data_IF_358680211557
#
_entry.id   IF_358680211557
#
_cell.length_a   1.000
_cell.length_b   1.000
_cell.length_c   1.000
_cell.angle_alpha   90.00
_cell.angle_beta   90.00
_cell.angle_gamma   90.00
#
_symmetry.space_group_name_H-M   'P 1'
#
loop_
_entity.id
_entity.type
_entity.pdbx_description
1 polymer ?
#
# COMPACT_ATOMS: atom_id res chain seq x y z
N UNK A 1 52.38 -33.26 -4.29
CA UNK A 1 51.03 -33.43 -4.25
C UNK A 1 50.64 -32.37 -2.90
N UNK A 2 50.10 -31.50 -3.31
CA UNK A 2 49.35 -30.66 -2.40
C UNK A 2 47.88 -30.57 -2.01
N UNK A 3 47.08 -31.13 -1.46
CA UNK A 3 45.23 -31.07 -1.54
C UNK A 3 44.75 -29.48 -1.82
N UNK A 4 44.29 -29.52 -2.49
CA UNK A 4 43.46 -28.12 -2.84
C UNK A 4 42.21 -28.45 -1.86
N UNK A 5 42.39 -27.04 -0.70
CA UNK A 5 41.08 -27.32 0.21
C UNK A 5 40.11 -26.48 -0.19
N UNK A 6 38.97 -27.03 -0.50
CA UNK A 6 37.94 -26.66 -1.02
C UNK A 6 37.06 -26.09 -0.03
N UNK A 7 36.68 -24.68 0.26
CA UNK A 7 36.58 -24.41 1.56
C UNK A 7 34.60 -24.65 1.86
N UNK A 8 34.53 -25.19 2.93
CA UNK A 8 32.91 -25.29 3.17
C UNK A 8 32.00 -24.44 2.68
N UNK A 9 30.88 -25.06 2.22
CA UNK A 9 29.55 -23.97 1.42
C UNK A 9 28.98 -23.51 2.62
N UNK A 10 28.69 -23.89 3.93
CA UNK A 10 28.62 -23.32 5.26
C UNK A 10 28.86 -21.98 5.79
N UNK A 11 30.46 -21.79 5.67
CA UNK A 11 31.32 -20.68 5.61
C UNK A 11 30.69 -19.33 4.73
N UNK A 12 30.26 -20.16 3.88
CA UNK A 12 29.83 -18.70 2.91
C UNK A 12 28.43 -18.15 2.89
N UNK A 13 27.50 -19.04 3.88
CA UNK A 13 26.16 -18.87 3.65
C UNK A 13 26.19 -17.53 4.84
N UNK A 14 26.89 -17.91 6.01
CA UNK A 14 27.03 -17.17 7.62
C UNK A 14 27.80 -15.53 6.87
N UNK A 15 28.93 -15.48 6.08
CA UNK A 15 29.02 -14.25 5.87
C UNK A 15 28.40 -13.56 4.75
N UNK A 16 27.33 -14.03 4.21
CA UNK A 16 26.20 -13.03 3.69
C UNK A 16 25.09 -13.03 4.33
N UNK A 17 24.83 -13.34 5.50
CA UNK A 17 23.42 -13.66 6.27
C UNK A 17 24.53 -11.55 7.02
N UNK A 18 26.03 -11.77 7.66
CA UNK A 18 26.17 -10.74 8.30
C UNK A 18 26.85 -9.86 7.17
N UNK A 19 26.59 -9.99 6.25
CA UNK A 19 26.92 -8.86 5.38
C UNK A 19 25.24 -8.05 5.02
N UNK A 20 24.30 -8.87 4.86
CA UNK A 20 22.78 -8.23 5.19
C UNK A 20 22.30 -8.05 6.30
N UNK A 21 22.93 -7.99 7.13
CA UNK A 21 22.31 -7.50 8.50
C UNK A 21 23.90 -5.85 8.65
N UNK A 22 25.09 -5.68 8.44
CA UNK A 22 25.49 -4.49 8.19
C UNK A 22 24.80 -3.89 6.91
N UNK A 23 25.01 -4.13 5.95
CA UNK A 23 24.41 -2.73 5.05
C UNK A 23 22.11 -3.04 5.76
N UNK A 24 21.52 -3.58 6.28
CA UNK A 24 20.12 -3.36 6.86
C UNK A 24 20.14 -2.13 7.99
N UNK A 25 21.06 -2.29 8.92
CA UNK A 25 21.13 -1.65 10.40
C UNK A 25 22.36 -1.16 10.78
N UNK A 26 23.40 -0.67 10.14
CA UNK A 26 24.62 0.21 10.31
C UNK A 26 23.95 1.64 9.62
N UNK A 27 23.38 1.74 8.99
CA UNK A 27 23.11 3.16 8.06
C UNK A 27 22.07 4.39 8.39
N UNK A 28 21.51 3.74 9.28
CA UNK A 28 20.51 5.26 9.55
C UNK A 28 21.01 5.57 10.84
N UNK A 29 21.09 6.94 10.65
CA UNK A 29 21.23 7.68 12.29
C UNK A 29 20.00 8.11 12.91
N UNK A 30 19.98 7.86 13.88
CA UNK A 30 18.77 7.75 15.27
C UNK A 30 17.71 8.71 14.79
N UNK A 31 16.64 8.38 13.87
CA UNK A 31 15.37 9.24 14.24
C UNK A 31 15.06 9.18 15.97
N UNK A 32 14.19 10.17 16.08
CA UNK A 32 13.63 10.76 17.23
C UNK A 32 12.79 9.80 18.08
N UNK A 33 12.30 8.47 17.64
CA UNK A 33 10.99 7.33 17.91
C UNK A 33 11.79 6.34 18.33
N UNK A 34 12.51 5.69 18.54
CA UNK A 34 13.89 4.59 19.04
C UNK A 34 13.61 4.61 20.53
N UNK A 35 12.66 3.89 21.13
CA UNK A 35 12.97 3.24 22.36
C UNK A 35 13.10 2.05 22.42
N UNK A 36 13.34 1.00 21.73
CA UNK A 36 13.53 -0.18 21.54
C UNK A 36 14.63 -0.06 20.23
N UNK A 37 16.07 -1.07 21.05
CA UNK A 37 17.11 -1.45 20.16
C UNK A 37 15.92 -2.71 19.32
N UNK A 38 16.47 -2.86 17.65
CA UNK A 38 16.03 -3.76 17.04
C UNK A 38 16.29 -4.93 17.28
N UNK A 39 17.45 -5.28 18.25
CA UNK A 39 17.44 -6.83 18.47
C UNK A 39 16.18 -7.30 19.64
N UNK A 40 15.82 -6.23 20.30
CA UNK A 40 14.81 -6.70 21.23
C UNK A 40 13.79 -6.92 20.65
N UNK A 41 13.51 -5.89 19.63
CA UNK A 41 12.41 -6.41 18.77
C UNK A 41 12.17 -7.78 18.61
N UNK A 42 13.35 -8.22 17.62
CA UNK A 42 13.15 -8.99 16.82
C UNK A 42 13.49 -10.41 18.55
N UNK A 43 14.12 -10.21 19.45
CA UNK A 43 13.69 -11.35 20.43
C UNK A 43 12.36 -11.09 20.82
N UNK A 44 11.55 -10.58 20.92
CA UNK A 44 10.34 -10.39 21.59
C UNK A 44 9.59 -11.12 19.95
N UNK A 45 9.95 -10.90 18.99
CA UNK A 45 9.08 -11.53 18.15
C UNK A 45 9.45 -12.97 17.54
N UNK A 46 10.63 -13.09 17.75
CA UNK A 46 10.92 -14.91 17.79
C UNK A 46 10.23 -15.56 18.80
N UNK A 47 9.88 -15.06 20.26
CA UNK A 47 9.04 -15.33 21.30
C UNK A 47 8.08 -15.49 21.65
N UNK A 48 7.02 -15.21 20.32
CA UNK A 48 5.78 -15.37 20.61
C UNK A 48 5.43 -16.34 19.56
N UNK A 49 4.37 -17.12 20.36
CA UNK A 49 3.74 -17.97 19.22
C UNK A 49 2.91 -17.11 18.52
N UNK A 50 3.02 -17.48 17.30
CA UNK A 50 2.63 -17.49 16.44
C UNK A 50 1.37 -18.81 15.76
N UNK A 51 0.23 -18.09 16.27
CA UNK A 51 -0.91 -19.12 15.60
C UNK A 51 -1.09 -19.08 14.01
N UNK A 52 -1.07 -20.32 13.71
CA UNK A 52 -0.50 -20.35 12.41
C UNK A 52 -2.13 -20.17 11.25
N UNK A 53 -3.39 -19.69 11.98
CA UNK A 53 -4.42 -19.30 11.12
C UNK A 53 -4.51 -17.96 10.56
N UNK A 54 -3.48 -17.09 11.09
CA UNK A 54 -3.89 -15.76 11.08
C UNK A 54 -3.11 -14.92 9.62
N UNK A 55 -3.64 -14.31 8.87
CA UNK A 55 -3.42 -13.32 7.85
C UNK A 55 -2.43 -12.45 8.15
N UNK A 56 -0.97 -12.93 7.37
CA UNK A 56 0.18 -11.96 8.13
C UNK A 56 -0.09 -10.64 8.04
N UNK A 57 -0.93 -9.89 7.21
CA UNK A 57 -0.79 -8.71 6.16
C UNK A 57 -1.90 -8.00 7.74
N UNK A 58 -2.79 -9.01 8.37
CA UNK A 58 -3.49 -8.41 9.41
C UNK A 58 -3.02 -8.67 10.77
N UNK A 59 -1.98 -9.74 11.20
CA UNK A 59 -0.81 -9.22 12.41
C UNK A 59 -0.04 -8.63 12.26
N UNK A 60 0.78 -8.22 11.11
CA UNK A 60 1.81 -7.26 11.16
C UNK A 60 0.94 -5.83 11.61
N UNK A 61 -0.32 -5.47 11.12
CA UNK A 61 -1.47 -4.32 11.11
C UNK A 61 -1.37 -4.33 12.75
N UNK A 62 -1.75 -5.08 13.00
CA UNK A 62 -2.11 -5.52 14.59
C UNK A 62 -0.42 -5.18 15.46
N UNK A 63 0.36 -5.34 15.14
CA UNK A 63 1.89 -5.70 15.92
C UNK A 63 2.97 -4.07 15.53
N UNK A 64 2.34 -3.19 14.79
CA UNK A 64 3.00 -2.10 14.12
C UNK A 64 3.53 -1.27 15.59
N UNK A 65 2.71 -1.33 16.59
CA UNK A 65 2.94 -0.18 17.68
C UNK A 65 4.37 -1.25 18.78
N UNK A 66 4.05 -2.54 18.26
CA UNK A 66 4.96 -3.36 19.30
C UNK A 66 5.95 -3.51 18.29
N UNK A 67 6.38 -4.08 17.14
CA UNK A 67 7.62 -3.91 16.32
C UNK A 67 7.76 -2.75 15.24
N UNK A 68 8.10 -1.73 15.50
CA UNK A 68 8.07 -0.66 14.44
C UNK A 68 8.82 -0.85 13.40
N UNK A 69 9.86 -1.25 13.43
CA UNK A 69 11.18 -1.92 13.04
C UNK A 69 10.99 -2.80 11.81
N UNK A 70 10.45 -3.94 12.56
CA UNK A 70 10.13 -5.32 11.55
C UNK A 70 8.55 -4.94 10.90
N UNK A 71 7.80 -4.29 11.61
CA UNK A 71 6.57 -4.04 10.75
C UNK A 71 7.05 -3.63 9.55
N UNK A 72 7.80 -2.19 9.47
CA UNK A 72 8.25 -1.76 8.39
C UNK A 72 8.97 -2.49 7.57
N UNK A 73 9.57 -3.46 7.66
CA UNK A 73 10.35 -4.88 6.72
C UNK A 73 9.35 -5.47 6.31
N UNK A 74 8.28 -6.46 6.83
CA UNK A 74 7.55 -6.80 6.32
C UNK A 74 6.98 -6.16 5.53
N UNK A 75 6.14 -5.13 5.79
CA UNK A 75 5.06 -4.45 4.73
C UNK A 75 5.89 -4.22 3.60
N UNK A 76 7.24 -4.04 3.37
CA UNK A 76 7.88 -4.18 2.05
C UNK A 76 7.85 -4.96 1.65
N UNK A 77 8.34 -6.38 2.14
CA UNK A 77 8.57 -7.91 1.81
C UNK A 77 7.54 -8.12 1.61
N UNK A 78 5.92 -8.42 2.28
CA UNK A 78 5.14 -9.36 1.99
C UNK A 78 4.27 -9.12 0.72
N UNK A 79 4.44 -7.77 0.13
CA UNK A 79 3.25 -7.71 -0.87
C UNK A 79 3.95 -7.96 -2.11
N UNK A 80 5.54 -8.72 -2.26
CA UNK A 80 6.12 -8.92 -3.23
C UNK A 80 5.53 -9.96 -3.53
N UNK A 81 5.29 -9.93 -5.03
CA UNK A 81 4.17 -11.28 -5.70
C UNK A 81 5.55 -11.97 -6.02
N UNK A 82 5.38 -13.30 -5.72
CA UNK A 82 6.26 -14.37 -5.79
C UNK A 82 6.57 -15.64 -6.79
N UNK A 83 5.14 -14.46 -7.93
CA UNK A 83 5.13 -14.93 -9.57
C UNK A 83 4.94 -14.08 -10.08
N UNK A 84 5.17 -14.58 -11.66
CA UNK A 84 4.72 -12.94 -12.82
C UNK A 84 3.15 -13.33 -13.57
N UNK A 85 2.64 -14.35 -12.85
CA UNK A 85 1.39 -14.74 -12.99
C UNK A 85 0.36 -13.61 -12.99
N UNK A 86 0.54 -12.63 -11.96
CA UNK A 86 -0.49 -11.66 -12.06
C UNK A 86 -0.23 -10.54 -13.34
N UNK A 87 0.85 -10.12 -14.08
CA UNK A 87 2.00 -9.38 -14.40
C UNK A 87 0.75 -10.43 -16.39
N UNK A 88 1.26 -11.51 -16.40
CA UNK A 88 0.98 -12.42 -17.41
C UNK A 88 -0.73 -12.27 -17.74
N UNK A 89 -1.38 -12.54 -16.77
CA UNK A 89 -2.92 -12.23 -16.63
C UNK A 89 -3.62 -10.66 -17.26
N UNK A 90 -2.49 -9.82 -16.59
CA UNK A 90 -2.98 -8.59 -17.17
C UNK A 90 -2.80 -8.57 -18.61
N UNK A 91 -1.69 -8.99 -18.59
CA UNK A 91 -1.02 -8.78 -20.82
C UNK A 91 -1.75 -9.48 -21.85
N UNK A 92 -2.32 -11.02 -20.74
CA UNK A 92 -3.08 -11.51 -21.84
C UNK A 92 -4.34 -11.27 -21.69
N UNK A 93 -5.00 -10.48 -21.11
CA UNK A 93 -6.33 -9.47 -20.66
C UNK A 93 -6.16 -8.64 -21.73
N UNK A 94 -5.35 -7.78 -21.97
CA UNK A 94 -4.60 -6.50 -22.67
C UNK A 94 -4.80 -6.82 -24.00
N UNK A 95 -4.13 -8.38 -24.69
CA UNK A 95 -5.00 -8.32 -25.91
C UNK A 95 -6.06 -8.68 -26.41
N UNK A 96 -7.30 -8.73 -25.54
CA UNK A 96 -8.59 -8.58 -26.04
C UNK A 96 -8.82 -6.68 -26.33
N UNK A 97 -8.32 -6.09 -25.53
CA UNK A 97 -8.03 -4.71 -25.35
C UNK A 97 -7.74 -4.07 -26.71
N UNK A 98 -6.75 -4.41 -27.09
CA UNK A 98 -6.00 -3.94 -27.97
C UNK A 98 -6.38 -5.57 -29.30
N UNK A 99 -7.16 -5.24 -30.13
CA UNK A 99 -7.56 -6.13 -31.23
C UNK A 99 -6.72 -5.88 -32.40
N UNK A 100 -6.55 -6.24 -33.56
CA UNK A 100 -5.85 -5.79 -35.21
C UNK A 100 -7.17 -4.98 -35.75
N UNK A 101 -8.68 -4.78 -35.10
CA UNK A 101 -9.20 -4.13 -35.90
C UNK A 101 -9.11 -2.44 -34.59
N UNK A 102 -8.77 -2.28 -33.49
CA UNK A 102 -8.22 -1.73 -32.30
C UNK A 102 -6.81 -1.06 -32.11
N UNK A 103 -5.84 -1.32 -33.04
CA UNK A 103 -4.45 -0.99 -32.97
C UNK A 103 -3.79 0.14 -32.79
N UNK A 104 -5.02 1.52 -33.04
CA UNK A 104 -4.61 2.90 -32.62
C UNK A 104 -4.81 3.02 -31.26
N UNK A 105 -4.53 2.18 -30.65
CA UNK A 105 -4.72 2.89 -28.89
C UNK A 105 -3.26 3.49 -28.66
N UNK A 106 -3.00 4.71 -27.74
CA UNK A 106 -1.87 4.70 -27.48
C UNK A 106 -1.31 3.80 -26.07
N UNK A 107 -0.08 3.64 -25.66
CA UNK A 107 0.26 3.16 -24.54
C UNK A 107 -0.49 3.81 -23.03
N UNK A 108 -0.27 5.04 -23.08
CA UNK A 108 -1.00 5.88 -22.05
C UNK A 108 -2.41 5.44 -22.05
N UNK A 109 -3.56 5.57 -23.21
CA UNK A 109 -4.63 4.69 -22.94
C UNK A 109 -4.75 3.62 -22.33
N UNK A 110 -4.30 2.69 -22.93
CA UNK A 110 -4.44 1.58 -22.61
C UNK A 110 -3.48 1.28 -21.43
N UNK A 111 -3.03 1.72 -20.61
CA UNK A 111 -2.43 1.20 -19.45
C UNK A 111 -4.03 2.12 -18.52
N UNK A 112 -4.46 3.35 -18.71
CA UNK A 112 -5.68 3.43 -18.13
C UNK A 112 -6.82 3.06 -18.31
N UNK A 113 -7.29 2.37 -19.15
CA UNK A 113 -8.03 0.99 -19.33
C UNK A 113 -7.83 -0.07 -19.01
N UNK A 114 -6.60 -0.59 -18.35
CA UNK A 114 -6.28 -1.68 -17.87
C UNK A 114 -6.73 -1.30 -16.49
N UNK A 115 -6.38 -0.29 -15.76
CA UNK A 115 -6.06 -0.15 -14.09
C UNK A 115 -7.65 0.07 -14.11
N UNK A 116 -8.24 0.99 -14.90
CA UNK A 116 -10.12 1.22 -14.80
C UNK A 116 -10.65 -0.66 -15.10
N UNK A 117 -10.40 -1.02 -15.88
CA UNK A 117 -11.06 -2.56 -15.85
C UNK A 117 -10.84 -3.44 -14.34
N UNK A 118 -9.44 -3.32 -13.85
CA UNK A 118 -9.09 -3.68 -12.47
C UNK A 118 -9.88 -3.11 -11.55
N UNK A 119 -9.98 -1.54 -11.79
CA UNK A 119 -10.81 -1.13 -10.27
C UNK A 119 -12.57 -1.71 -10.53
N UNK A 120 -12.62 -1.99 -11.74
CA UNK A 120 -14.11 -2.28 -12.11
C UNK A 120 -14.46 -3.96 -12.01
N UNK A 121 -13.11 -4.66 -11.57
CA UNK A 121 -13.56 -5.56 -11.31
C UNK A 121 -13.54 -5.96 -9.91
N UNK A 122 -13.16 -4.66 -9.21
CA UNK A 122 -12.38 -5.20 -7.63
C UNK A 122 -14.07 -4.88 -6.75
N UNK A 123 -15.30 -4.09 -7.93
CA UNK A 123 -16.33 -4.07 -7.26
C UNK A 123 -16.31 -2.36 -7.17
N UNK A 124 -15.67 -1.68 -7.62
CA UNK A 124 -15.09 0.00 -7.23
C UNK A 124 -16.50 0.51 -8.82
N UNK A 125 -17.58 0.88 -8.59
CA UNK A 125 -18.38 1.30 -9.79
C UNK A 125 -17.45 3.08 -9.64
N UNK A 126 -17.80 3.32 -10.55
CA UNK A 126 -17.46 4.83 -11.07
C UNK A 126 -18.94 5.60 -11.23
N UNK A 127 -19.16 6.11 -9.98
CA UNK A 127 -19.73 7.40 -9.72
C UNK A 127 -19.22 8.28 -10.09
N UNK A 128 -20.46 8.69 -11.42
CA UNK A 128 -20.08 10.11 -12.18
C UNK A 128 -21.28 11.40 -11.35
N UNK A 129 -21.72 10.56 -10.48
CA UNK A 129 -22.52 11.33 -9.57
C UNK A 129 -22.23 11.33 -8.36
N UNK A 130 -21.07 11.29 -7.87
CA UNK A 130 -20.47 11.72 -6.49
C UNK A 130 -20.15 13.51 -6.39
N UNK A 131 -20.67 13.67 -5.18
CA UNK A 131 -21.04 15.39 -5.38
C UNK A 131 -21.60 16.32 -6.18
N UNK A 132 -22.55 15.26 -7.10
CA UNK A 132 -23.79 15.65 -7.14
C UNK A 132 -24.92 15.45 -6.27
N UNK A 133 -24.94 14.80 -4.90
CA UNK A 133 -25.58 14.63 -4.38
C UNK A 133 -26.40 16.17 -3.66
N UNK A 134 -27.48 16.23 -3.73
CA UNK A 134 -28.57 17.66 -3.57
C UNK A 134 -28.52 17.53 -2.37
N UNK A 135 -28.73 16.04 -1.48
CA UNK A 135 -28.07 15.85 -0.31
C UNK A 135 -27.13 17.10 0.29
N UNK A 136 -25.73 16.68 -0.17
CA UNK A 136 -24.79 17.63 0.04
C UNK A 136 -25.13 19.05 0.14
N UNK A 137 -25.49 19.39 -1.42
CA UNK A 137 -24.90 20.69 -1.85
C UNK A 137 -26.48 21.69 -0.47
N UNK A 138 -27.37 20.67 -0.02
CA UNK A 138 -28.44 21.34 0.56
C UNK A 138 -28.05 21.45 2.27
N UNK A 139 -26.61 20.46 2.48
CA UNK A 139 -26.48 20.50 3.64
C UNK A 139 -24.77 21.97 3.72
N UNK A 140 -24.54 22.26 2.82
CA UNK A 140 -23.60 23.00 2.07
C UNK A 140 -24.47 24.53 2.30
N UNK A 141 -26.23 24.79 1.67
CA UNK A 141 -26.57 25.51 1.89
C UNK A 141 -27.01 25.70 3.06
N UNK A 142 -27.49 25.07 3.95
CA UNK A 142 -27.98 25.09 5.01
C UNK A 142 -27.24 25.70 6.30
N UNK A 143 -26.02 24.70 5.89
CA UNK A 143 -24.78 25.43 6.75
C UNK A 143 -24.62 27.09 7.17
N UNK A 144 -24.66 27.17 5.32
CA UNK A 144 -24.63 28.96 4.93
C UNK A 144 -25.72 30.17 5.19
N UNK A 145 -26.93 29.27 5.19
CA UNK A 145 -28.22 29.95 5.69
C UNK A 145 -27.87 30.20 7.20
N UNK A 146 -27.12 29.30 8.02
CA UNK A 146 -26.69 29.48 9.45
C UNK A 146 -26.38 30.54 10.07
N UNK A 147 -25.19 30.69 9.07
CA UNK A 147 -24.59 32.21 9.33
C UNK A 147 -24.73 33.13 9.01
N UNK A 148 -25.66 33.78 8.29
CA UNK A 148 -26.08 35.16 8.24
C UNK A 148 -27.69 34.93 8.31
N UNK A 149 -27.97 34.63 9.49
CA UNK A 149 -29.82 34.78 9.37
C UNK A 149 -30.10 36.63 9.55
N UNK A 150 -29.40 37.53 9.02
CA UNK A 150 -29.25 39.05 9.15
C UNK A 150 -29.62 39.68 7.96
N UNK A 151 -28.93 39.18 6.81
CA UNK A 151 -28.94 38.90 5.05
C UNK A 151 -30.40 38.47 4.80
N UNK A 152 -30.65 37.57 5.29
CA UNK A 152 -32.00 36.92 5.00
C UNK A 152 -33.31 37.68 5.31
N UNK A 153 -32.82 38.46 6.72
CA UNK A 153 -33.91 39.24 7.34
C UNK A 153 -33.96 40.66 6.75
N UNK A 154 -33.31 40.70 6.14
CA UNK A 154 -32.73 42.99 5.61
C UNK A 154 -33.78 42.39 4.06
N UNK A 155 -33.28 40.89 3.55
CA UNK A 155 -34.28 40.98 2.04
C UNK A 155 -35.55 40.76 2.35
N UNK A 156 -36.05 40.25 3.11
CA UNK A 156 -37.54 39.48 3.36
C UNK A 156 -37.86 41.62 3.70
N UNK A 157 -37.33 42.03 4.75
CA UNK A 157 -37.53 43.40 4.85
C UNK A 157 -37.46 44.20 3.76
N UNK A 158 -37.00 44.37 2.65
CA UNK A 158 -36.90 45.21 1.64
C UNK A 158 -38.23 44.77 0.45
N UNK A 159 -38.49 43.57 0.51
CA UNK A 159 -39.85 42.86 -0.53
C UNK A 159 -41.04 43.11 0.29
N UNK A 160 -41.32 43.84 1.39
CA UNK A 160 -42.07 44.97 1.52
C UNK A 160 -42.77 46.37 1.35
#
# INVERSE_FOLDING_TARGET
MAPSASAPAAAVIRTQQQKAYDILFKGKGKGPLAEHSVEQEWYAYIAEPTDGFVDAITYWKASQTRFPTIYAIAMDILPIQASAVPCECVFSSGKITVTDRRNKISGELMEALQILKFRFKQGHSLSFTHGLDIGEELKDLESRAEESPEELSSYLASLK
#
